data_IF_802146639308
#
_entry.id   IF_802146639308
#
_cell.length_a   1.000
_cell.length_b   1.000
_cell.length_c   1.000
_cell.angle_alpha   90.00
_cell.angle_beta   90.00
_cell.angle_gamma   90.00
#
_symmetry.space_group_name_H-M   'P 1'
#
loop_
_entity.id
_entity.type
_entity.pdbx_description
1 polymer ?
#
# COMPACT_ATOMS: atom_id res chain seq x y z
N UNK A 1 20.96 -0.62 -24.71
CA UNK A 1 19.28 -1.01 -24.16
C UNK A 1 19.79 -0.94 -22.87
N UNK A 2 18.91 -0.35 -22.41
CA UNK A 2 18.89 -0.73 -20.28
C UNK A 2 17.92 -1.78 -20.53
N UNK A 3 18.80 -3.08 -20.10
CA UNK A 3 17.86 -3.63 -19.17
C UNK A 3 17.16 -3.35 -17.98
N UNK A 4 15.84 -3.06 -18.31
CA UNK A 4 14.78 -3.10 -17.16
C UNK A 4 15.32 -4.34 -16.47
N UNK A 5 15.86 -3.85 -15.50
CA UNK A 5 15.59 -4.52 -13.84
C UNK A 5 14.41 -5.06 -13.67
N UNK A 6 14.48 -6.63 -13.29
CA UNK A 6 13.11 -6.89 -13.19
C UNK A 6 12.77 -6.52 -11.96
N UNK A 7 11.74 -6.01 -11.77
CA UNK A 7 10.56 -5.75 -10.57
C UNK A 7 10.16 -6.76 -10.17
N UNK A 8 10.02 -7.00 -9.32
CA UNK A 8 9.81 -7.64 -8.61
C UNK A 8 8.38 -7.16 -7.45
N UNK A 9 7.27 -7.33 -7.66
CA UNK A 9 6.03 -6.60 -7.09
C UNK A 9 5.63 -7.69 -5.61
N UNK A 10 5.57 -7.30 -4.64
CA UNK A 10 5.32 -8.50 -3.81
C UNK A 10 3.50 -7.85 -2.73
N UNK A 11 2.59 -8.15 -3.03
CA UNK A 11 1.53 -7.98 -2.25
C UNK A 11 2.33 -8.98 -0.69
N UNK A 12 1.93 -8.38 0.14
CA UNK A 12 2.36 -8.67 1.16
C UNK A 12 1.17 -8.87 2.35
N UNK A 13 -0.21 -8.70 1.69
CA UNK A 13 -1.43 -8.59 2.12
C UNK A 13 -2.00 -8.19 3.99
N UNK A 14 -0.86 -9.04 4.69
CA UNK A 14 -1.24 -7.84 5.97
C UNK A 14 -0.02 -6.69 6.47
N UNK A 15 -0.49 -5.52 7.13
CA UNK A 15 1.09 -4.68 7.73
C UNK A 15 2.04 -5.66 7.95
N UNK A 16 3.10 -5.51 7.86
CA UNK A 16 4.21 -5.68 8.81
C UNK A 16 4.30 -5.21 10.18
N UNK A 17 4.78 -5.45 11.01
CA UNK A 17 4.36 -5.42 12.49
C UNK A 17 3.47 -6.02 13.34
N UNK A 18 2.32 -6.39 12.39
CA UNK A 18 0.69 -6.98 12.88
C UNK A 18 0.93 -8.27 13.99
N UNK A 19 1.88 -8.92 13.08
CA UNK A 19 2.26 -9.91 14.01
C UNK A 19 3.88 -10.71 14.75
N UNK A 20 4.98 -9.66 15.37
CA UNK A 20 6.18 -9.47 15.28
C UNK A 20 6.54 -11.44 15.52
N UNK A 21 5.78 -11.95 16.11
CA UNK A 21 5.61 -13.70 16.82
C UNK A 21 5.90 -14.43 15.58
N UNK A 22 5.24 -14.16 14.57
CA UNK A 22 4.84 -15.25 13.28
C UNK A 22 6.73 -14.78 12.59
N UNK A 23 7.00 -13.69 12.44
CA UNK A 23 8.00 -13.00 11.97
C UNK A 23 8.85 -14.02 12.44
N UNK A 24 9.67 -14.69 13.29
CA UNK A 24 10.78 -14.88 13.93
C UNK A 24 10.61 -16.58 13.32
N UNK A 25 9.07 -16.93 13.13
CA UNK A 25 9.49 -18.86 12.58
C UNK A 25 9.87 -18.76 11.21
N UNK A 26 11.51 -19.01 10.72
CA UNK A 26 11.62 -19.27 9.60
C UNK A 26 10.64 -19.89 8.59
N UNK A 27 10.91 -19.28 7.64
CA UNK A 27 9.59 -20.08 6.41
C UNK A 27 8.39 -19.91 6.57
N UNK A 28 7.91 -19.02 7.52
CA UNK A 28 6.75 -18.06 7.14
C UNK A 28 6.66 -17.10 6.38
N UNK A 29 5.28 -16.94 6.12
CA UNK A 29 5.06 -15.27 4.96
C UNK A 29 5.37 -14.40 5.83
N UNK A 30 5.10 -14.05 7.13
CA UNK A 30 5.76 -13.05 7.61
C UNK A 30 6.93 -12.96 7.99
N UNK A 31 8.10 -14.04 8.20
CA UNK A 31 9.69 -14.01 7.53
C UNK A 31 10.11 -13.84 6.11
N UNK A 32 9.32 -14.16 5.62
CA UNK A 32 9.57 -13.80 4.26
C UNK A 32 9.14 -12.19 3.82
N UNK A 33 8.30 -11.52 4.18
CA UNK A 33 8.02 -10.73 4.02
C UNK A 33 9.00 -9.59 4.52
N UNK A 34 9.63 -9.66 5.77
CA UNK A 34 10.29 -9.31 6.47
C UNK A 34 11.22 -8.78 6.01
N UNK A 35 11.87 -10.37 5.34
CA UNK A 35 13.02 -10.16 4.36
C UNK A 35 13.13 -9.69 2.92
N UNK A 36 12.02 -9.63 2.73
CA UNK A 36 11.72 -8.62 1.05
C UNK A 36 12.14 -7.43 1.59
N UNK A 37 10.99 -6.17 2.73
CA UNK A 37 11.30 -5.68 2.93
C UNK A 37 12.99 -4.76 2.76
N UNK A 38 14.03 -5.28 3.91
CA UNK A 38 14.80 -5.65 3.60
C UNK A 38 15.89 -5.65 2.50
N UNK A 39 15.16 -5.65 1.60
CA UNK A 39 15.79 -5.40 0.54
C UNK A 39 15.30 -4.19 -0.76
N UNK A 40 14.43 -3.81 -0.57
CA UNK A 40 13.83 -2.77 -1.43
C UNK A 40 12.58 -2.09 -0.72
N UNK A 41 11.65 -1.26 -1.15
CA UNK A 41 10.79 -0.54 -1.06
C UNK A 41 9.67 -1.24 -0.21
N UNK A 42 8.66 -0.82 0.46
CA UNK A 42 7.92 -1.66 1.02
C UNK A 42 6.86 0.06 1.27
N UNK A 43 5.73 -0.31 0.91
CA UNK A 43 4.42 0.49 0.94
C UNK A 43 3.59 -0.11 1.52
N UNK A 44 2.50 1.22 2.61
CA UNK A 44 1.47 0.94 3.11
C UNK A 44 0.47 1.09 1.90
N UNK A 45 -0.99 0.00 1.78
CA UNK A 45 -1.72 0.91 0.95
C UNK A 45 -2.33 0.69 2.43
N UNK A 46 -3.30 2.21 2.31
CA UNK A 46 -4.87 2.19 3.57
C UNK A 46 -5.68 3.26 2.62
N UNK A 47 -6.83 3.08 3.36
CA UNK A 47 -7.82 3.84 3.08
C UNK A 47 -7.85 5.42 4.62
N UNK A 48 -8.18 6.12 3.75
CA UNK A 48 -8.41 7.31 4.83
C UNK A 48 -9.51 7.54 5.93
N UNK A 49 -9.33 6.33 6.83
CA UNK A 49 -10.21 6.02 7.58
C UNK A 49 -10.08 6.17 9.04
N UNK A 50 -10.74 5.99 10.15
CA UNK A 50 -10.31 6.09 11.64
C UNK A 50 -9.83 4.77 11.68
N UNK A 51 -10.87 3.75 11.46
CA UNK A 51 -10.48 2.71 11.67
C UNK A 51 -9.65 1.72 11.13
N UNK A 52 -9.30 2.51 9.75
CA UNK A 52 -7.59 2.05 9.26
C UNK A 52 -6.83 2.59 9.76
N UNK A 53 -6.58 3.55 10.07
CA UNK A 53 -5.71 4.17 11.08
C UNK A 53 -5.49 3.77 12.41
N UNK A 54 -6.68 3.47 13.27
CA UNK A 54 -6.20 3.33 14.46
C UNK A 54 -6.08 1.61 14.38
N UNK A 55 -6.31 0.66 13.63
CA UNK A 55 -5.61 -0.61 13.65
C UNK A 55 -4.15 -0.51 13.01
N UNK A 56 -3.34 0.26 12.19
CA UNK A 56 -2.47 0.80 11.57
C UNK A 56 -1.46 0.88 12.67
N UNK A 57 -1.88 1.64 13.47
CA UNK A 57 -1.17 2.67 15.08
C UNK A 57 -1.16 1.02 16.20
N UNK A 58 -1.76 0.95 15.96
CA UNK A 58 -1.74 -0.38 16.95
C UNK A 58 -1.13 -1.43 16.77
N UNK A 59 -0.69 -1.88 15.22
CA UNK A 59 -0.10 -2.66 14.96
C UNK A 59 1.41 -2.53 14.35
N UNK A 60 1.72 -0.89 14.84
CA UNK A 60 3.31 -0.43 14.31
C UNK A 60 3.41 -0.96 12.90
N UNK A 61 3.09 -0.77 12.18
CA UNK A 61 3.32 -0.50 10.70
C UNK A 61 4.58 -0.06 10.28
N UNK A 62 5.27 -0.89 9.47
CA UNK A 62 6.92 -0.77 9.01
C UNK A 62 7.02 -1.25 7.45
N UNK A 63 6.61 0.55 7.46
CA UNK A 63 6.98 0.55 5.73
C UNK A 63 7.82 2.01 5.27
N UNK A 64 8.27 2.32 3.87
CA UNK A 64 8.62 3.77 3.64
C UNK A 64 8.08 4.69 3.25
N UNK A 65 6.75 4.45 2.90
CA UNK A 65 5.72 5.21 2.80
C UNK A 65 4.48 4.88 2.46
N UNK A 66 3.20 5.62 2.41
CA UNK A 66 1.94 5.03 2.30
C UNK A 66 1.21 5.93 0.87
N UNK A 67 0.68 4.28 0.18
CA UNK A 67 -0.41 4.86 -0.77
C UNK A 67 -1.69 4.82 -0.01
N UNK A 68 -2.61 5.89 -0.06
CA UNK A 68 -3.78 6.32 0.28
C UNK A 68 -4.82 5.95 -0.42
N UNK A 69 -5.78 5.28 -0.44
CA UNK A 69 -7.22 5.36 -1.00
C UNK A 69 -7.72 6.04 -0.45
N UNK A 70 -8.59 7.18 -1.34
CA UNK A 70 -9.50 8.39 -1.25
C UNK A 70 -10.98 7.68 -1.20
N UNK A 71 -11.67 8.29 -0.18
CA UNK A 71 -12.69 7.47 -0.33
C UNK A 71 -13.82 8.90 -0.15
N UNK A 72 -14.48 8.97 -0.96
CA UNK A 72 -15.30 10.04 -0.78
C UNK A 72 -16.32 10.20 0.49
N UNK A 73 -16.48 11.47 1.28
CA UNK A 73 -16.81 11.43 2.70
C UNK A 73 -16.63 11.27 3.89
N UNK A 74 -15.16 11.12 3.48
CA UNK A 74 -13.72 10.66 4.37
C UNK A 74 -13.84 11.97 5.36
N UNK A 75 -13.22 11.60 6.66
CA UNK A 75 -13.38 12.90 7.32
C UNK A 75 -11.39 13.04 7.22
N UNK A 76 -10.86 11.75 7.29
CA UNK A 76 -9.45 12.09 7.47
C UNK A 76 -8.76 12.17 5.70
N UNK A 77 -7.49 13.21 5.98
CA UNK A 77 -7.33 13.41 4.43
C UNK A 77 -5.41 12.39 4.46
N UNK A 78 -4.87 13.13 3.49
CA UNK A 78 -2.97 12.52 3.47
C UNK A 78 -2.40 13.15 4.62
N UNK A 79 -2.90 14.44 5.14
CA UNK A 79 -2.37 15.12 6.39
C UNK A 79 -2.25 14.37 7.38
N UNK A 80 -2.97 14.25 8.08
CA UNK A 80 -3.70 13.29 8.72
C UNK A 80 -3.10 11.81 9.03
N UNK A 81 -3.39 11.26 7.89
CA UNK A 81 -2.74 9.85 7.78
C UNK A 81 -1.13 9.78 8.12
N UNK A 82 -0.74 11.10 7.08
CA UNK A 82 1.14 11.20 7.38
C UNK A 82 1.74 11.77 8.77
N UNK A 83 0.59 12.31 9.75
CA UNK A 83 1.21 12.98 11.39
C UNK A 83 0.60 11.46 12.14
N UNK A 84 -0.56 11.18 11.85
CA UNK A 84 -0.99 10.00 12.76
C UNK A 84 0.04 8.87 12.54
N UNK A 85 0.88 8.24 11.33
CA UNK A 85 1.41 7.23 10.90
C UNK A 85 3.22 7.18 11.07
N UNK A 86 3.47 9.00 11.02
CA UNK A 86 4.76 8.86 11.34
C UNK A 86 5.61 8.97 9.61
N UNK A 87 4.67 8.39 8.73
CA UNK A 87 5.13 8.12 7.63
C UNK A 87 4.62 9.22 6.63
N UNK A 88 5.46 9.40 5.02
CA UNK A 88 5.23 10.06 4.02
C UNK A 88 3.94 9.79 3.53
N UNK A 89 3.25 10.25 2.81
CA UNK A 89 1.87 9.70 2.16
C UNK A 89 2.54 10.14 0.84
N UNK A 90 3.27 8.89 0.21
CA UNK A 90 3.45 9.13 -0.86
C UNK A 90 2.64 9.11 -2.55
N UNK A 91 1.52 8.72 -2.27
CA UNK A 91 0.30 8.62 -3.46
C UNK A 91 -1.00 9.07 -2.69
N UNK A 92 -1.71 9.26 -4.11
CA UNK A 92 -3.06 9.46 -3.17
C UNK A 92 -3.99 8.59 -4.83
N UNK A 93 -4.96 7.10 -4.23
CA UNK A 93 -5.63 7.13 -5.24
C UNK A 93 -7.09 6.94 -4.79
N UNK A 94 -7.67 7.42 -6.02
CA UNK A 94 -9.52 7.99 -5.56
C UNK A 94 -10.14 6.08 -5.54
N UNK A 95 -10.82 6.00 -4.31
CA UNK A 95 -11.73 4.97 -5.01
C UNK A 95 -13.11 5.05 -6.16
N UNK A 96 -12.87 4.51 -7.11
CA UNK A 96 -13.13 4.41 -8.56
C UNK A 96 -13.48 2.94 -8.57
N UNK A 97 -15.41 2.79 -8.86
CA UNK A 97 -15.66 1.94 -9.03
C UNK A 97 -15.33 0.86 -10.84
N UNK A 98 -14.21 1.64 -11.50
CA UNK A 98 -14.61 1.40 -12.41
C UNK A 98 -13.07 0.25 -12.64
N UNK A 99 -12.31 0.47 -11.34
CA UNK A 99 -11.27 0.31 -10.93
C UNK A 99 -11.59 -0.73 -10.85
N UNK A 100 -12.13 -0.99 -9.99
CA UNK A 100 -12.38 -2.30 -8.99
C UNK A 100 -13.18 -3.44 -10.32
N UNK A 101 -13.86 -2.82 -11.53
CA UNK A 101 -14.75 -3.84 -12.74
C UNK A 101 -13.48 -3.92 -13.54
N UNK A 102 -12.22 -3.18 -13.48
CA UNK A 102 -11.57 -3.84 -14.07
C UNK A 102 -10.18 -4.54 -13.92
N UNK A 103 -10.38 -5.14 -12.15
CA UNK A 103 -9.82 -5.90 -12.12
C UNK A 103 -10.61 -7.19 -11.58
N UNK A 104 -11.65 -6.75 -11.67
CA UNK A 104 -12.84 -8.16 -11.46
C UNK A 104 -12.65 -8.99 -13.08
N UNK A 105 -13.01 -7.94 -13.61
CA UNK A 105 -12.30 -8.55 -15.28
C UNK A 105 -11.56 -8.75 -15.88
N UNK A 106 -10.12 -9.13 -14.68
CA UNK A 106 -8.71 -9.24 -15.37
C UNK A 106 -8.09 -8.10 -16.84
N UNK A 107 -9.20 -7.04 -16.88
CA UNK A 107 -9.11 -5.87 -18.14
C UNK A 107 -7.78 -4.93 -17.28
N UNK A 108 -7.33 -5.08 -16.16
CA UNK A 108 -7.05 -3.37 -15.71
C UNK A 108 -5.14 -3.61 -16.23
N UNK A 109 -4.78 -4.37 -16.71
CA UNK A 109 -3.75 -4.09 -17.39
C UNK A 109 -3.36 -4.12 -19.39
N UNK A 110 -4.88 -4.16 -20.00
CA UNK A 110 -4.98 -3.95 -20.92
C UNK A 110 -5.43 -2.30 -21.00
N UNK A 111 -6.22 -2.02 -20.14
CA UNK A 111 -6.58 -0.44 -20.08
C UNK A 111 -6.67 0.09 -18.55
N UNK A 112 -5.98 0.98 -18.18
CA UNK A 112 -5.54 1.45 -17.14
C UNK A 112 -6.84 2.44 -17.23
N UNK A 113 -8.07 2.91 -15.73
CA UNK A 113 -8.45 3.87 -16.14
C UNK A 113 -7.50 5.13 -15.52
N UNK A 114 -8.73 6.12 -15.98
CA UNK A 114 -7.60 7.50 -15.93
C UNK A 114 -8.06 8.14 -14.43
N UNK A 115 -8.76 7.98 -13.54
CA UNK A 115 -8.75 8.28 -12.28
C UNK A 115 -7.22 7.27 -11.63
N UNK A 116 -6.91 6.37 -11.92
CA UNK A 116 -6.17 5.02 -11.35
C UNK A 116 -4.38 5.99 -12.08
N UNK A 117 -4.43 5.83 -13.19
CA UNK A 117 -3.11 6.83 -13.45
C UNK A 117 -3.14 8.03 -13.53
N UNK A 118 -3.66 8.97 -13.07
CA UNK A 118 -3.74 9.83 -12.43
C UNK A 118 -3.34 10.36 -10.75
N UNK A 119 -3.29 9.26 -10.56
CA UNK A 119 -3.18 8.97 -8.41
C UNK A 119 -2.04 8.36 -8.67
N UNK A 120 -1.82 7.29 -9.61
CA UNK A 120 -0.31 6.79 -9.55
C UNK A 120 1.15 7.74 -10.34
N UNK A 121 0.33 8.83 -10.92
CA UNK A 121 1.68 9.99 -11.47
C UNK A 121 2.37 10.60 -10.24
N UNK A 122 1.76 10.57 -9.51
CA UNK A 122 2.10 11.41 -8.06
C UNK A 122 2.29 10.68 -7.09
N UNK A 123 2.24 9.20 -7.36
CA UNK A 123 2.91 8.51 -6.20
C UNK A 123 4.26 7.78 -7.43
N UNK A 124 5.74 8.82 -6.93
CA UNK A 124 7.31 8.77 -7.87
C UNK A 124 7.79 10.21 -7.18
#
# INVERSE_FOLDING_TARGET
AATLAEVVVVDAGRPLGAHPEQSEHPGSEAHLAVHLRSLGTSLFVTRACYLSLRRARATGVDADGVVLLDEPGRALGARDVSEVLGLPVVGVVDADPEVARAVDAGTLSRRIPRTLSRGLRRAG
#
